data_IF_654495771042
#
_entry.id   IF_654495771042
#
_cell.length_a   1.000
_cell.length_b   1.000
_cell.length_c   1.000
_cell.angle_alpha   90.00
_cell.angle_beta   90.00
_cell.angle_gamma   90.00
#
_symmetry.space_group_name_H-M   'P 1'
#
loop_
_entity.id
_entity.type
_entity.pdbx_description
1 polymer ?
#
# COMPACT_ATOMS: atom_id res chain seq x y z
N UNK A 1 15.02 -15.09 15.53
CA UNK A 1 14.00 -14.37 14.14
C UNK A 1 14.83 -14.69 13.01
N UNK A 2 13.77 -15.58 12.11
CA UNK A 2 14.31 -15.90 11.02
C UNK A 2 14.00 -14.91 9.70
N UNK A 3 14.17 -14.77 8.80
CA UNK A 3 14.04 -14.23 7.77
C UNK A 3 11.79 -13.72 7.38
N UNK A 4 11.44 -15.08 7.53
CA UNK A 4 9.89 -15.07 7.61
C UNK A 4 9.48 -14.16 8.32
N UNK A 5 9.35 -14.19 9.87
CA UNK A 5 9.76 -13.89 11.25
C UNK A 5 9.46 -12.52 10.53
N UNK A 6 11.12 -11.70 9.98
CA UNK A 6 11.54 -10.49 9.78
C UNK A 6 10.32 -10.20 8.85
N UNK A 7 10.21 -10.78 7.81
CA UNK A 7 9.53 -10.36 6.76
C UNK A 7 8.31 -9.72 7.19
N UNK A 8 7.02 -10.96 8.25
CA UNK A 8 5.81 -10.27 8.42
C UNK A 8 5.90 -9.14 9.70
N UNK A 9 7.14 -8.06 9.77
CA UNK A 9 7.10 -6.55 10.05
C UNK A 9 7.28 -5.40 9.69
N UNK A 10 7.55 -5.92 8.06
CA UNK A 10 8.00 -5.13 7.12
C UNK A 10 6.60 -4.64 6.26
N UNK A 11 6.47 -3.86 6.26
CA UNK A 11 5.49 -3.06 5.12
C UNK A 11 6.52 -2.26 3.84
N UNK A 12 6.28 -3.24 2.87
CA UNK A 12 6.91 -2.81 1.24
C UNK A 12 5.99 -2.02 0.88
N UNK A 13 6.68 -1.16 0.36
CA UNK A 13 6.29 0.38 -0.32
C UNK A 13 6.39 0.76 -1.86
N UNK A 14 5.56 0.71 -2.76
CA UNK A 14 5.30 0.93 -4.17
C UNK A 14 4.69 2.61 -4.00
N UNK A 15 5.60 3.64 -3.68
CA UNK A 15 5.50 4.94 -3.82
C UNK A 15 6.54 5.47 -4.81
N UNK A 16 6.90 5.17 -5.77
CA UNK A 16 7.92 5.74 -6.74
C UNK A 16 6.59 6.32 -7.48
N UNK A 17 6.77 7.82 -7.41
CA UNK A 17 6.11 8.75 -8.38
C UNK A 17 6.01 7.84 -10.42
N UNK A 18 6.98 7.07 -10.62
CA UNK A 18 7.09 6.95 -11.56
C UNK A 18 6.46 5.35 -11.62
N UNK A 19 5.93 4.74 -10.33
CA UNK A 19 5.99 3.26 -10.71
C UNK A 19 4.89 3.09 -11.19
N UNK A 20 4.51 2.03 -11.95
CA UNK A 20 3.67 1.77 -13.21
C UNK A 20 2.71 0.92 -12.30
N UNK A 21 1.85 -0.17 -13.10
CA UNK A 21 0.72 -0.72 -12.72
C UNK A 21 1.29 -2.33 -12.58
N UNK A 22 2.50 -2.54 -13.44
CA UNK A 22 3.41 -3.78 -13.26
C UNK A 22 4.51 -3.89 -12.22
N UNK A 23 4.80 -2.47 -11.71
CA UNK A 23 5.35 -2.56 -10.72
C UNK A 23 4.32 -2.76 -9.20
N UNK A 24 3.62 -2.50 -9.50
CA UNK A 24 2.64 -2.62 -8.12
C UNK A 24 2.17 -4.12 -8.10
N UNK A 25 1.69 -4.24 -9.13
CA UNK A 25 1.75 -6.25 -9.47
C UNK A 25 2.97 -6.71 -8.46
N UNK A 26 4.30 -6.75 -8.93
CA UNK A 26 5.48 -7.14 -8.88
C UNK A 26 5.39 -7.02 -7.32
N UNK A 27 5.17 -5.50 -6.93
CA UNK A 27 5.15 -5.33 -5.57
C UNK A 27 4.05 -6.08 -4.40
N UNK A 28 2.94 -6.33 -5.07
CA UNK A 28 2.19 -7.22 -4.72
C UNK A 28 2.23 -9.05 -4.89
N UNK A 29 2.72 -9.64 -5.75
CA UNK A 29 3.23 -10.69 -5.76
C UNK A 29 4.42 -10.71 -4.71
N UNK A 30 5.59 -9.99 -4.99
CA UNK A 30 6.57 -10.36 -3.72
C UNK A 30 5.49 -9.94 -2.11
N UNK A 31 5.30 -9.35 -2.12
CA UNK A 31 4.51 -9.09 -0.55
C UNK A 31 3.43 -10.37 0.29
N UNK A 32 3.40 -10.94 -0.89
CA UNK A 32 2.46 -11.91 -0.66
C UNK A 32 3.36 -13.71 -1.14
N UNK A 33 4.31 -13.39 -1.48
CA UNK A 33 4.97 -14.52 -1.58
C UNK A 33 5.68 -14.22 -0.24
N UNK A 34 6.67 -13.21 0.13
CA UNK A 34 7.02 -13.25 1.73
C UNK A 34 6.11 -13.02 2.70
N UNK A 35 4.81 -12.65 2.65
CA UNK A 35 3.89 -12.66 4.17
C UNK A 35 4.15 -11.77 4.43
N UNK A 36 4.09 -10.53 3.83
CA UNK A 36 4.89 -8.78 4.35
C UNK A 36 3.53 -8.86 5.28
N UNK A 37 3.84 -7.64 6.06
CA UNK A 37 2.71 -7.01 6.97
C UNK A 37 1.62 -6.44 6.07
N UNK A 38 2.21 -5.46 5.68
CA UNK A 38 1.49 -4.75 4.39
C UNK A 38 1.67 -4.41 3.22
N UNK A 39 1.33 -4.05 2.27
CA UNK A 39 1.60 -3.39 0.79
C UNK A 39 1.02 -1.69 1.14
N UNK A 40 2.42 -0.85 1.11
CA UNK A 40 1.84 0.35 1.07
C UNK A 40 2.13 1.24 -0.42
N UNK A 41 0.58 1.37 -0.50
CA UNK A 41 0.51 2.08 -1.84
C UNK A 41 0.05 3.28 -1.96
N UNK A 42 -0.08 4.57 -3.07
CA UNK A 42 -0.75 6.00 -3.44
C UNK A 42 -2.28 5.23 -3.24
N UNK A 43 -2.88 6.74 -3.00
CA UNK A 43 -4.32 6.36 -2.78
C UNK A 43 -5.25 5.60 -3.83
N UNK A 44 -4.80 6.40 -5.25
CA UNK A 44 -5.51 5.74 -6.25
C UNK A 44 -4.84 4.00 -6.81
N UNK A 45 -4.17 3.68 -5.97
CA UNK A 45 -3.51 2.37 -5.91
C UNK A 45 -4.56 1.30 -5.08
N UNK A 46 -5.45 1.94 -4.23
CA UNK A 46 -5.91 1.13 -3.29
C UNK A 46 -6.70 -0.56 -3.60
N UNK A 47 -7.71 0.51 -4.51
CA UNK A 47 -8.73 -0.87 -5.25
C UNK A 47 -7.73 -1.62 -5.23
N UNK A 48 -7.03 -1.49 -7.08
CA UNK A 48 -6.18 -2.39 -7.38
C UNK A 48 -5.25 -3.44 -6.48
N UNK A 49 -4.58 -2.82 -5.37
CA UNK A 49 -4.03 -3.42 -4.67
C UNK A 49 -4.85 -4.83 -3.17
N UNK A 50 -5.26 -3.80 -3.00
CA UNK A 50 -6.41 -4.68 -2.70
C UNK A 50 -7.29 -6.47 -3.34
N UNK A 51 -7.86 -6.00 -4.62
CA UNK A 51 -7.45 -6.93 -5.64
C UNK A 51 -6.52 -7.55 -5.84
N UNK A 52 -5.44 -7.42 -6.09
CA UNK A 52 -4.16 -8.38 -6.19
C UNK A 52 -3.81 -9.31 -5.20
N UNK A 53 -3.98 -8.46 -3.80
CA UNK A 53 -3.32 -9.49 -2.42
C UNK A 53 -4.75 -10.21 -1.79
N UNK A 54 -6.05 -9.93 -2.36
CA UNK A 54 -7.02 -10.92 -1.98
C UNK A 54 -6.69 -12.53 -1.68
N UNK A 55 -6.73 -13.03 -0.55
CA UNK A 55 -6.64 -14.54 0.27
C UNK A 55 -5.70 -14.00 0.10
N UNK A 56 -4.47 -13.37 0.60
CA UNK A 56 -2.69 -13.46 0.39
C UNK A 56 -2.95 -13.59 1.96
N UNK A 57 -3.76 -12.24 2.74
CA UNK A 57 -3.93 -11.81 4.26
C UNK A 57 -2.80 -10.93 4.32
N UNK A 58 -2.18 -10.58 3.44
CA UNK A 58 -1.41 -9.22 3.19
C UNK A 58 -2.18 -7.73 3.51
N UNK A 59 -2.31 -7.14 4.22
CA UNK A 59 -2.69 -6.10 4.44
C UNK A 59 -2.33 -4.73 3.49
N UNK A 60 -3.53 -3.93 3.01
CA UNK A 60 -3.21 -2.62 1.66
C UNK A 60 -3.00 -1.71 3.01
N UNK A 61 -2.16 -0.47 2.80
CA UNK A 61 -1.79 0.53 3.51
C UNK A 61 -1.60 1.42 2.57
N UNK A 62 -2.41 2.72 2.56
CA UNK A 62 -2.01 4.24 1.65
C UNK A 62 -1.69 5.07 2.80
N UNK A 63 -1.29 6.45 1.65
CA UNK A 63 -0.45 7.49 2.53
C UNK A 63 -1.68 8.65 2.11
N UNK A 64 -1.61 9.47 2.82
CA UNK A 64 -2.54 10.44 2.85
C UNK A 64 -2.00 12.13 3.07
N UNK A 65 -1.67 12.72 1.74
CA UNK A 65 -1.30 14.11 1.93
C UNK A 65 0.30 13.95 1.34
N UNK A 66 0.09 13.19 0.81
CA UNK A 66 1.87 12.28 0.63
C UNK A 66 2.16 12.95 -1.04
N UNK A 67 3.17 13.50 -1.19
CA UNK A 67 4.71 13.52 -0.16
C UNK A 67 4.69 14.30 0.59
N UNK A 68 4.26 15.21 0.63
CA UNK A 68 4.41 16.95 1.11
C UNK A 68 3.74 17.34 2.11
N UNK A 69 2.65 16.70 2.31
CA UNK A 69 1.86 17.13 3.57
C UNK A 69 1.37 18.25 3.58
N UNK A 70 1.34 19.21 2.72
CA UNK A 70 1.13 21.11 2.52
C UNK A 70 -0.33 21.22 2.83
N UNK A 71 -1.42 20.08 2.66
CA UNK A 71 -3.15 20.53 2.26
C UNK A 71 -3.42 20.93 3.40
N UNK A 72 -4.82 21.29 3.56
CA UNK A 72 -5.55 21.47 4.89
C UNK A 72 -6.02 20.07 5.61
N UNK A 73 -6.46 20.29 6.25
CA UNK A 73 -6.24 19.26 6.94
C UNK A 73 -7.83 18.64 6.56
N UNK A 74 -8.96 19.45 6.06
CA UNK A 74 -9.98 18.49 5.30
C UNK A 74 -9.76 18.50 4.31
N UNK A 75 -9.00 18.80 3.32
CA UNK A 75 -8.75 17.64 2.62
C UNK A 75 -7.93 16.65 2.71
N UNK A 76 -7.18 16.52 3.96
CA UNK A 76 -6.81 14.99 4.48
C UNK A 76 -7.55 14.36 5.18
N UNK A 77 -8.45 14.99 5.43
CA UNK A 77 -10.14 13.89 6.10
C UNK A 77 -10.73 13.16 4.72
N UNK A 78 -10.54 14.13 3.98
CA UNK A 78 -11.47 13.76 2.60
C UNK A 78 -10.86 12.33 1.67
N UNK A 79 -9.39 12.70 1.86
CA UNK A 79 -8.51 11.66 1.34
C UNK A 79 -8.62 10.49 1.80
N UNK A 80 -8.70 10.55 3.20
CA UNK A 80 -8.31 9.35 3.74
C UNK A 80 -9.86 8.49 3.95
N UNK A 81 -11.10 9.17 4.09
CA UNK A 81 -12.49 8.78 3.74
C UNK A 81 -12.61 8.14 2.32
N UNK A 82 -12.37 8.58 1.33
CA UNK A 82 -12.07 8.20 -0.47
C UNK A 82 -10.95 6.70 0.01
N UNK A 83 -10.23 6.94 0.52
CA UNK A 83 -9.29 5.82 0.40
C UNK A 83 -9.51 4.48 1.55
N UNK A 84 -10.39 4.85 2.52
CA UNK A 84 -10.67 3.74 3.03
C UNK A 84 -12.40 3.15 2.50
N UNK A 85 -13.37 3.90 1.43
CA UNK A 85 -13.95 3.52 0.47
C UNK A 85 -13.80 2.37 -0.66
N UNK A 86 -12.62 2.62 -0.65
CA UNK A 86 -12.15 1.76 -1.94
C UNK A 86 -12.41 0.77 -1.66
#
# INVERSE_FOLDING_TARGET
MNAVELAGRIEHAVLNPQATEEDLADGARLAARWKVRALVVKPCHVAAAARLLAGTGVKVVTVVGFPHGGQATAVKAEETADAVAR
#
